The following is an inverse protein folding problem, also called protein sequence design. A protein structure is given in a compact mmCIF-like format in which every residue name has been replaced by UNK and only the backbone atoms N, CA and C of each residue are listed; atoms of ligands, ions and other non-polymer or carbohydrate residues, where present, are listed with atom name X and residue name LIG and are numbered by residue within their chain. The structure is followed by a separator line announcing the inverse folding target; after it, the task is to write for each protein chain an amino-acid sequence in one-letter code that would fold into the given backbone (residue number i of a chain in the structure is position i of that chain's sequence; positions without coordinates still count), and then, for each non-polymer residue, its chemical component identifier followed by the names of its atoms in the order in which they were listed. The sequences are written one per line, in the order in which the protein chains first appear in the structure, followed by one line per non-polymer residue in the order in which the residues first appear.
data_IF_479433619079
#
_entry.id   IF_479433619079
#
_cell.length_a   1.000
_cell.length_b   1.000
_cell.length_c   1.000
_cell.angle_alpha   90.00
_cell.angle_beta   90.00
_cell.angle_gamma   90.00
#
_symmetry.space_group_name_H-M   'P 1'
#
loop_
_entity.id
_entity.type
_entity.pdbx_description
1 polymer ?
#
# COMPACT_ATOMS: atom_id res chain seq x y z
N UNK A 1 -18.04 -4.74 -31.28
CA UNK A 1 -17.40 -5.41 -31.86
C UNK A 1 -17.82 -6.79 -32.81
N UNK A 2 -17.95 -8.10 -31.91
CA UNK A 2 -19.02 -8.73 -32.47
C UNK A 2 -20.28 -8.55 -33.48
N UNK A 3 -20.59 -7.81 -33.70
CA UNK A 3 -21.81 -6.85 -34.67
C UNK A 3 -21.27 -7.02 -36.25
N UNK A 4 -19.58 -6.27 -36.43
CA UNK A 4 -18.90 -5.97 -37.43
C UNK A 4 -18.52 -6.92 -38.38
N UNK A 5 -17.88 -7.90 -37.28
CA UNK A 5 -16.90 -9.11 -38.11
C UNK A 5 -18.08 -9.64 -38.47
N UNK A 6 -19.31 -10.04 -37.92
CA UNK A 6 -20.29 -11.10 -38.92
C UNK A 6 -20.83 -10.89 -40.04
N UNK A 7 -20.59 -9.68 -40.38
CA UNK A 7 -21.29 -9.21 -41.52
C UNK A 7 -19.85 -9.60 -42.74
N UNK A 8 -18.56 -10.06 -42.37
CA UNK A 8 -17.72 -10.65 -43.59
C UNK A 8 -17.80 -11.90 -43.66
N UNK A 9 -17.59 -12.23 -45.19
CA UNK A 9 -17.39 -13.97 -45.58
C UNK A 9 -16.06 -14.39 -45.06
N UNK A 10 -16.28 -14.77 -43.91
CA UNK A 10 -14.93 -15.11 -43.58
C UNK A 10 -15.32 -16.19 -42.52
N UNK A 11 -14.71 -17.52 -42.72
CA UNK A 11 -14.68 -18.58 -41.65
C UNK A 11 -14.35 -18.42 -40.30
N UNK A 12 -15.21 -19.29 -39.30
CA UNK A 12 -15.01 -19.07 -38.30
C UNK A 12 -14.07 -19.11 -37.64
N UNK A 13 -13.02 -19.36 -38.05
CA UNK A 13 -11.48 -19.27 -37.25
C UNK A 13 -10.87 -18.63 -37.79
N UNK A 14 -11.14 -17.54 -38.93
CA UNK A 14 -10.40 -16.72 -39.25
C UNK A 14 -11.09 -15.56 -38.66
N UNK A 15 -11.86 -15.27 -38.22
CA UNK A 15 -12.85 -14.34 -37.52
C UNK A 15 -12.26 -14.81 -35.96
N UNK A 16 -11.97 -15.85 -35.13
CA UNK A 16 -11.53 -15.80 -34.19
C UNK A 16 -10.00 -15.34 -33.98
N UNK A 17 -9.34 -15.40 -34.77
CA UNK A 17 -7.83 -14.71 -34.98
C UNK A 17 -7.79 -13.64 -35.25
N UNK A 18 -8.95 -12.78 -35.95
CA UNK A 18 -8.78 -11.51 -36.25
C UNK A 18 -9.09 -10.97 -34.84
N UNK A 19 -9.86 -11.02 -34.30
CA UNK A 19 -10.60 -10.50 -33.26
C UNK A 19 -9.34 -10.76 -32.11
N UNK A 20 -8.92 -11.75 -31.70
CA UNK A 20 -7.62 -11.99 -30.67
C UNK A 20 -6.29 -10.92 -31.54
N UNK A 21 -6.30 -10.81 -32.65
CA UNK A 21 -5.23 -9.98 -33.02
C UNK A 21 -5.87 -8.31 -32.91
N UNK A 22 -6.70 -8.45 -32.88
CA UNK A 22 -7.10 -6.96 -32.63
C UNK A 22 -7.28 -6.78 -31.34
N UNK A 23 -7.31 -7.38 -30.41
CA UNK A 23 -7.37 -6.95 -29.31
C UNK A 23 -5.60 -7.11 -28.33
N UNK A 24 -4.94 -7.67 -29.28
CA UNK A 24 -3.64 -7.59 -28.77
C UNK A 24 -3.30 -6.16 -29.35
N UNK A 25 -3.44 -5.80 -30.50
CA UNK A 25 -3.28 -4.90 -31.44
C UNK A 25 -3.34 -3.41 -30.43
N UNK A 26 -5.35 -3.78 -30.11
CA UNK A 26 -5.90 -2.73 -29.13
C UNK A 26 -4.72 -2.42 -27.53
N UNK A 27 -4.58 -3.49 -26.81
CA UNK A 27 -3.60 -3.47 -25.71
C UNK A 27 -2.11 -3.25 -26.10
N UNK A 28 -1.55 -3.22 -27.02
CA UNK A 28 -0.21 -2.59 -27.12
C UNK A 28 -0.53 -1.17 -27.11
N UNK A 29 -1.47 -0.91 -28.63
CA UNK A 29 -1.62 0.26 -28.44
C UNK A 29 -2.09 1.23 -27.18
N UNK A 30 -2.58 1.10 -26.22
CA UNK A 30 -2.99 0.96 -24.85
C UNK A 30 -2.07 1.40 -24.22
N UNK A 31 -1.35 0.27 -23.78
CA UNK A 31 0.51 0.22 -23.31
C UNK A 31 0.94 1.68 -23.70
N UNK A 32 1.45 1.65 -24.79
CA UNK A 32 2.17 2.38 -25.36
C UNK A 32 1.68 3.95 -24.84
N UNK A 33 0.28 3.93 -25.23
CA UNK A 33 -0.20 5.48 -25.29
C UNK A 33 -0.52 5.58 -23.91
N UNK A 34 -0.63 4.67 -22.80
CA UNK A 34 -0.42 5.00 -21.11
C UNK A 34 1.17 5.05 -21.27
N UNK A 35 1.86 4.66 -21.27
CA UNK A 35 3.35 4.59 -21.12
C UNK A 35 3.66 6.23 -21.45
N UNK A 36 2.99 6.84 -22.83
CA UNK A 36 3.43 8.02 -23.31
C UNK A 36 2.89 8.86 -22.16
N UNK A 37 1.40 9.25 -22.33
CA UNK A 37 0.88 9.62 -21.19
C UNK A 37 1.70 9.68 -19.74
N UNK A 38 1.70 8.70 -19.07
CA UNK A 38 2.44 8.61 -17.94
C UNK A 38 3.96 9.15 -18.04
N UNK A 39 4.53 9.58 -18.83
CA UNK A 39 5.63 10.02 -19.07
C UNK A 39 5.51 11.47 -19.33
N UNK A 40 4.25 11.77 -19.62
CA UNK A 40 4.17 12.97 -19.95
C UNK A 40 3.61 13.90 -19.07
N UNK A 41 2.49 13.36 -17.94
CA UNK A 41 2.04 13.75 -16.88
C UNK A 41 3.01 13.57 -15.96
N UNK A 42 4.37 13.18 -15.62
CA UNK A 42 5.13 12.87 -14.96
C UNK A 42 6.05 13.76 -14.99
N UNK A 43 6.55 14.14 -16.82
CA UNK A 43 7.33 15.48 -16.53
C UNK A 43 6.88 16.71 -16.31
N UNK A 44 5.59 16.71 -16.60
CA UNK A 44 4.55 18.12 -16.29
C UNK A 44 4.73 18.21 -15.03
N UNK A 45 4.22 17.40 -13.80
CA UNK A 45 4.43 17.34 -12.75
C UNK A 45 5.86 17.65 -12.24
N UNK A 46 6.83 16.61 -12.44
CA UNK A 46 8.25 17.12 -11.84
C UNK A 46 8.71 18.49 -12.64
N UNK A 47 8.15 18.96 -13.50
CA UNK A 47 8.94 20.54 -13.71
C UNK A 47 8.13 21.55 -12.83
N UNK A 48 6.76 21.05 -12.43
CA UNK A 48 5.93 22.04 -11.52
C UNK A 48 6.42 22.03 -10.29
N UNK A 49 6.42 20.71 -9.60
CA UNK A 49 7.26 20.43 -8.06
C UNK A 49 8.43 20.55 -7.59
N UNK A 50 8.94 21.44 -6.96
CA UNK A 50 10.62 21.24 -6.38
C UNK A 50 11.19 20.04 -5.39
N UNK A 51 10.19 19.14 -5.24
CA UNK A 51 9.90 17.81 -4.53
C UNK A 51 10.64 16.69 -5.58
N UNK A 52 12.12 15.64 -5.27
CA UNK A 52 12.36 14.92 -5.71
C UNK A 52 11.18 13.44 -5.45
N UNK A 53 10.35 13.60 -4.93
CA UNK A 53 9.53 12.35 -4.57
C UNK A 53 8.85 11.76 -5.59
N UNK A 54 8.40 12.44 -6.69
CA UNK A 54 7.12 12.35 -7.75
C UNK A 54 8.42 11.27 -9.08
N UNK A 55 10.04 12.25 -8.90
CA UNK A 55 10.47 11.10 -9.61
C UNK A 55 11.24 9.84 -9.06
N UNK A 56 10.89 9.69 -7.65
CA UNK A 56 11.23 8.38 -6.99
C UNK A 56 10.12 7.59 -7.15
N UNK A 57 8.59 7.93 -6.98
CA UNK A 57 7.41 7.21 -6.80
C UNK A 57 7.50 6.96 -8.47
N UNK A 58 7.72 7.64 -9.22
CA UNK A 58 7.81 7.29 -11.08
C UNK A 58 8.73 6.03 -11.15
N UNK A 59 10.36 6.40 -10.56
CA UNK A 59 11.12 5.24 -11.02
C UNK A 59 10.58 3.89 -10.50
N UNK A 60 10.43 4.06 -9.21
CA UNK A 60 9.72 3.08 -8.17
C UNK A 60 8.48 2.25 -8.17
N UNK A 61 7.63 3.02 -9.02
CA UNK A 61 6.42 2.18 -9.85
C UNK A 61 5.91 2.02 -10.72
N UNK A 62 6.46 3.00 -12.03
CA UNK A 62 6.14 3.02 -13.20
C UNK A 62 6.52 1.63 -14.08
N UNK A 63 7.35 1.00 -13.92
CA UNK A 63 7.05 -0.43 -14.10
C UNK A 63 6.36 -1.88 -14.39
N UNK A 64 5.78 -1.32 -12.85
CA UNK A 64 4.53 -2.39 -12.07
C UNK A 64 3.63 -1.85 -12.67
N UNK A 65 3.37 -0.27 -12.97
CA UNK A 65 2.29 0.11 -13.60
C UNK A 65 2.09 -0.19 -14.87
N UNK A 66 2.78 -0.20 -15.69
CA UNK A 66 3.37 -0.88 -17.19
C UNK A 66 2.65 -2.60 -17.04
N UNK A 67 3.45 -3.04 -16.47
CA UNK A 67 2.95 -4.36 -16.22
C UNK A 67 1.78 -4.90 -15.87
N UNK A 68 1.02 -4.04 -14.85
CA UNK A 68 -0.68 -3.84 -14.43
C UNK A 68 -1.34 -3.64 -15.91
N UNK A 69 -0.89 -2.88 -16.88
CA UNK A 69 -1.54 -2.56 -18.02
C UNK A 69 -1.25 -3.75 -19.34
N UNK A 70 -0.62 -4.68 -19.16
CA UNK A 70 -0.06 -5.96 -20.05
C UNK A 70 -1.38 -6.76 -19.59
N UNK A 71 -1.05 -6.95 -18.09
CA UNK A 71 -1.66 -8.13 -17.24
C UNK A 71 -3.52 -7.72 -18.03
N UNK A 72 -3.70 -6.40 -17.38
CA UNK A 72 -5.54 -6.21 -17.67
C UNK A 72 -6.01 -6.55 -19.33
N UNK A 73 -4.97 -6.41 -20.46
CA UNK A 73 -5.22 -6.24 -21.65
C UNK A 73 -4.87 -7.74 -22.04
N UNK A 74 -4.18 -9.08 -20.76
CA UNK A 74 -4.30 -10.25 -21.17
C UNK A 74 -5.57 -10.96 -20.69
N UNK A 75 -6.09 -10.42 -19.44
CA UNK A 75 -7.47 -10.10 -19.15
C UNK A 75 -8.79 -10.37 -20.12
N UNK A 76 -8.73 -9.63 -20.73
CA UNK A 76 -9.66 -8.84 -21.67
C UNK A 76 -9.52 -9.93 -23.06
N UNK A 77 -8.04 -10.04 -23.35
CA UNK A 77 -7.77 -11.12 -24.50
C UNK A 77 -8.19 -12.36 -24.12
N UNK A 78 -7.91 -12.90 -22.79
CA UNK A 78 -8.73 -14.68 -22.16
C UNK A 78 -9.69 -14.35 -21.93
N UNK A 79 -10.58 -13.75 -21.17
CA UNK A 79 -11.99 -13.56 -21.68
C UNK A 79 -12.69 -13.71 -23.02
N UNK A 80 -12.10 -13.04 -23.98
CA UNK A 80 -12.49 -13.05 -25.28
C UNK A 80 -12.45 -14.58 -26.33
N UNK A 81 -11.15 -15.43 -25.78
CA UNK A 81 -10.40 -16.90 -26.06
C UNK A 81 -11.37 -17.67 -24.91
N UNK A 82 -11.99 -17.30 -24.38
CA UNK A 82 -12.62 -18.55 -23.55
C UNK A 82 -14.09 -18.51 -23.87
N UNK A 83 -15.06 -17.09 -24.15
CA UNK A 83 -15.87 -17.38 -25.08
C UNK A 83 -15.96 -18.44 -26.55
N UNK A 84 -15.16 -18.49 -26.55
CA UNK A 84 -14.69 -18.97 -28.23
C UNK A 84 -14.37 -19.83 -28.22
N UNK A 85 -13.30 -20.52 -26.96
CA UNK A 85 -12.28 -21.79 -27.25
C UNK A 85 -12.97 -22.81 -25.78
N UNK A 86 -13.79 -22.23 -25.15
CA UNK A 86 -14.24 -23.10 -23.90
C UNK A 86 -14.56 -24.63 -24.10
N UNK A 87 -15.42 -24.58 -25.19
CA UNK A 87 -16.27 -25.95 -25.74
C UNK A 87 -15.11 -26.72 -26.69
N UNK A 88 -13.72 -26.28 -26.56
CA UNK A 88 -12.85 -27.32 -27.14
C UNK A 88 -11.44 -27.37 -26.50
N UNK A 89 -11.05 -26.27 -25.53
CA UNK A 89 -10.09 -26.73 -24.66
C UNK A 89 -10.57 -27.54 -23.50
N UNK A 90 -12.02 -26.98 -23.18
CA UNK A 90 -12.51 -27.61 -21.98
C UNK A 90 -12.21 -26.73 -20.43
N UNK A 91 -13.64 -26.64 -19.90
CA UNK A 91 -13.13 -25.19 -18.91
C UNK A 91 -12.21 -25.23 -17.53
N UNK A 92 -11.83 -26.69 -17.27
CA UNK A 92 -10.50 -26.98 -16.65
C UNK A 92 -9.40 -26.15 -16.53
N UNK A 93 -9.03 -25.91 -17.65
CA UNK A 93 -8.05 -25.12 -18.44
C UNK A 93 -7.97 -23.47 -18.52
N UNK A 94 -9.18 -23.06 -18.57
CA UNK A 94 -9.61 -21.40 -18.48
C UNK A 94 -9.67 -21.45 -17.19
N UNK A 95 -10.24 -21.87 -16.01
CA UNK A 95 -10.20 -21.83 -14.94
C UNK A 95 -8.95 -21.65 -13.96
N UNK A 96 -7.87 -22.27 -14.39
CA UNK A 96 -6.71 -22.56 -14.13
C UNK A 96 -5.94 -21.33 -14.92
N UNK A 97 -6.36 -21.05 -15.56
CA UNK A 97 -5.26 -19.65 -16.62
C UNK A 97 -5.71 -18.54 -15.98
N UNK A 98 -7.05 -18.28 -15.77
CA UNK A 98 -7.76 -17.28 -14.90
C UNK A 98 -7.19 -17.03 -13.50
N UNK A 99 -7.68 -18.09 -13.06
CA UNK A 99 -6.76 -18.14 -11.32
C UNK A 99 -5.43 -17.41 -11.38
N UNK A 100 -4.44 -17.89 -12.01
CA UNK A 100 -3.18 -17.59 -12.90
C UNK A 100 -2.74 -15.95 -12.92
N UNK A 101 -3.85 -15.75 -13.82
CA UNK A 101 -3.89 -14.00 -14.52
C UNK A 101 -4.31 -13.17 -13.04
N UNK A 102 -5.52 -13.80 -12.53
CA UNK A 102 -6.08 -12.92 -11.42
C UNK A 102 -4.96 -13.00 -10.35
N UNK A 103 -4.35 -13.90 -9.96
CA UNK A 103 -3.14 -13.98 -8.56
C UNK A 103 -1.99 -13.09 -9.51
N UNK A 104 -1.22 -12.62 -10.10
CA UNK A 104 -0.55 -12.15 -11.26
C UNK A 104 -1.01 -10.63 -10.48
N UNK A 105 -2.12 -10.45 -11.08
CA UNK A 105 -2.80 -9.03 -11.54
C UNK A 105 -2.64 -8.75 -9.40
N UNK A 106 -3.43 -9.11 -8.51
CA UNK A 106 -3.27 -9.16 -7.14
C UNK A 106 -1.43 -8.79 -6.64
N UNK A 107 -0.66 -9.46 -7.01
CA UNK A 107 0.29 -9.29 -6.82
C UNK A 107 1.08 -8.16 -7.31
N UNK A 108 1.18 -7.47 -8.58
CA UNK A 108 1.55 -6.44 -9.53
C UNK A 108 1.16 -5.38 -8.31
N UNK A 109 -0.46 -5.20 -8.07
CA UNK A 109 -1.07 -4.18 -7.26
C UNK A 109 -0.43 -4.34 -5.91
N UNK A 110 0.13 -5.37 -5.41
CA UNK A 110 0.08 -5.51 -3.86
C UNK A 110 1.94 -5.01 -3.47
N UNK A 111 2.82 -5.13 -4.97
CA UNK A 111 3.49 -4.75 -5.09
C UNK A 111 4.03 -2.85 -5.13
N UNK A 112 3.38 -2.67 -6.16
CA UNK A 112 2.84 -0.86 -6.32
C UNK A 112 2.48 -0.47 -5.06
N UNK A 113 1.88 -1.19 -4.05
CA UNK A 113 1.35 -0.25 -2.83
C UNK A 113 2.77 -0.50 -1.86
N UNK A 114 3.58 -1.25 -1.99
CA UNK A 114 4.46 -1.64 -1.08
C UNK A 114 5.86 -0.84 -1.79
N UNK A 115 5.80 -0.49 -2.87
CA UNK A 115 7.24 0.08 -3.87
C UNK A 115 6.72 1.85 -3.05
N UNK A 116 5.53 1.97 -3.68
CA UNK A 116 5.02 3.74 -2.96
C UNK A 116 5.13 4.00 -1.84
N UNK A 117 4.87 2.91 -0.89
CA UNK A 117 4.85 2.83 0.76
C UNK A 117 6.49 3.23 1.44
N UNK A 118 7.13 2.18 0.34
CA UNK A 118 8.47 2.34 1.46
C UNK A 118 9.23 3.35 0.37
N UNK A 119 9.27 3.98 -0.96
CA UNK A 119 9.44 4.96 -1.36
C UNK A 119 9.33 6.00 -0.78
N UNK A 120 8.50 6.99 -0.40
CA UNK A 120 7.54 7.20 0.10
C UNK A 120 7.92 7.94 1.77
N UNK A 121 8.18 6.34 2.33
CA UNK A 121 9.11 6.62 3.67
C UNK A 121 10.56 6.77 3.49
N UNK A 122 11.24 6.22 2.79
CA UNK A 122 12.81 6.63 2.77
C UNK A 122 12.71 8.18 2.21
N UNK A 123 11.95 8.53 1.14
CA UNK A 123 12.17 10.15 1.02
C UNK A 123 11.55 10.95 1.97
N UNK A 124 10.60 11.00 2.88
CA UNK A 124 10.03 11.52 4.22
C UNK A 124 11.92 11.51 5.07
N UNK A 125 12.27 10.58 5.44
CA UNK A 125 13.26 9.77 6.00
C UNK A 125 14.37 11.10 5.70
N UNK A 126 14.60 10.95 4.27
CA UNK A 126 15.94 11.58 4.02
C UNK A 126 16.16 13.10 3.38
N UNK A 127 14.36 13.31 3.20
CA UNK A 127 14.25 15.20 2.88
C UNK A 127 13.53 15.76 4.30
N UNK A 128 13.08 15.19 4.87
CA UNK A 128 12.07 16.21 6.11
C UNK A 128 12.68 15.78 7.37
N UNK A 129 12.73 14.22 7.76
CA UNK A 129 13.41 13.87 9.20
C UNK A 129 14.79 14.44 8.93
N UNK A 130 15.79 14.70 8.45
CA UNK A 130 17.04 15.25 8.22
C UNK A 130 17.04 16.71 8.57
N UNK A 131 15.88 17.34 8.77
CA UNK A 131 15.74 18.92 9.24
C UNK A 131 15.26 19.02 10.49
N UNK A 132 14.95 17.83 11.42
CA UNK A 132 14.26 17.72 12.48
C UNK A 132 15.35 17.08 13.44
N UNK A 133 15.72 17.02 14.60
CA UNK A 133 16.52 16.68 15.24
C UNK A 133 16.56 15.77 16.20
N UNK A 134 15.02 15.11 15.68
CA UNK A 134 14.36 13.32 15.86
C UNK A 134 15.33 12.23 15.91
N UNK A 135 16.00 11.52 16.64
CA UNK A 135 16.64 10.08 16.86
C UNK A 135 15.45 9.03 16.45
N UNK A 136 13.79 9.92 16.50
CA UNK A 136 13.05 8.56 16.68
C UNK A 136 12.46 8.35 15.10
N UNK A 137 12.87 9.43 14.37
CA UNK A 137 12.36 9.14 12.96
C UNK A 137 13.20 7.59 12.38
N UNK A 138 14.46 7.50 12.96
CA UNK A 138 15.10 6.17 11.80
C UNK A 138 15.01 5.35 12.63
N UNK A 139 14.21 4.79 13.73
CA UNK A 139 14.13 3.58 14.66
C UNK A 139 12.65 3.37 13.84
N UNK A 140 11.80 3.97 13.45
CA UNK A 140 10.06 3.69 13.47
C UNK A 140 9.62 3.43 12.45
N UNK A 141 10.52 4.16 11.00
CA UNK A 141 10.20 4.67 9.88
C UNK A 141 10.39 2.87 9.68
N UNK A 142 11.78 2.04 9.65
CA UNK A 142 11.57 0.64 9.13
C UNK A 142 11.12 0.21 9.87
N UNK A 143 10.60 0.28 10.89
CA UNK A 143 9.31 -0.56 11.55
C UNK A 143 8.03 -0.42 10.96
N UNK A 144 7.85 0.44 10.59
CA UNK A 144 6.53 0.65 9.69
C UNK A 144 6.65 0.40 8.44
N UNK A 145 7.73 0.32 7.65
CA UNK A 145 7.70 -0.55 6.98
C UNK A 145 7.59 -1.54 6.42
N UNK A 146 8.00 -2.60 7.26
CA UNK A 146 8.12 -3.92 7.39
C UNK A 146 7.01 -4.49 7.89
N UNK A 147 6.12 -3.54 9.06
CA UNK A 147 4.67 -4.17 9.13
C UNK A 147 3.75 -3.67 7.93
N UNK A 148 3.52 -2.76 7.45
CA UNK A 148 3.05 -2.55 6.30
C UNK A 148 3.20 -4.00 5.20
N UNK A 149 4.09 -3.68 5.01
CA UNK A 149 4.46 -5.18 3.98
C UNK A 149 3.77 -6.07 4.29
N UNK A 150 4.16 -6.94 5.51
CA UNK A 150 3.25 -7.93 5.94
C UNK A 150 1.80 -7.88 5.82
N UNK A 151 1.27 -6.71 5.88
CA UNK A 151 -0.20 -6.22 5.77
C UNK A 151 -0.78 -6.54 4.50
N UNK A 152 0.04 -6.13 3.61
CA UNK A 152 -0.31 -5.29 1.99
C UNK A 152 0.06 -7.41 1.71
N UNK A 153 1.12 -8.02 2.03
CA UNK A 153 1.22 -9.26 1.22
C UNK A 153 -0.17 -10.36 1.94
N UNK A 154 -0.68 -10.09 3.65
CA UNK A 154 -1.16 -10.81 3.89
C UNK A 154 -3.08 -10.53 3.54
N UNK A 155 -2.97 -9.58 3.25
CA UNK A 155 -3.87 -9.03 1.92
C UNK A 155 -4.30 -9.68 1.15
N UNK A 156 -3.41 -9.37 0.07
CA UNK A 156 -3.00 -9.80 -1.36
C UNK A 156 -3.38 -11.19 -1.52
N UNK A 157 -2.53 -12.20 -0.66
CA UNK A 157 -2.64 -13.52 -0.20
C UNK A 157 -3.94 -13.76 0.01
N UNK A 158 -5.22 -13.13 1.14
CA UNK A 158 -6.09 -13.06 1.01
C UNK A 158 -7.17 -13.41 0.00
N UNK A 159 -6.95 -12.46 -0.51
CA UNK A 159 -7.52 -11.87 -2.05
C UNK A 159 -7.70 -13.01 -3.27
N UNK A 160 -6.53 -13.71 -3.21
CA UNK A 160 -5.87 -14.72 -4.06
C UNK A 160 -6.35 -16.47 -3.60
N UNK A 161 -6.69 -16.18 -2.64
CA UNK A 161 -7.16 -17.65 -1.42
C UNK A 161 -8.79 -17.62 -1.84
N UNK A 162 -9.42 -16.21 -1.78
CA UNK A 162 -11.20 -16.22 -1.99
C UNK A 162 -11.12 -16.34 -3.80
N UNK A 163 -10.30 -15.74 -4.35
CA UNK A 163 -10.53 -16.01 -5.98
C UNK A 163 -10.77 -17.73 -6.14
N UNK A 164 -9.69 -18.21 -5.85
CA UNK A 164 -9.87 -19.68 -5.83
C UNK A 164 -11.18 -20.74 -4.86
N UNK A 165 -12.18 -20.31 -4.58
CA UNK A 165 -12.92 -20.46 -3.19
C UNK A 165 -12.58 -20.78 -1.97
N UNK A 166 -11.65 -20.89 -1.70
CA UNK A 166 -10.82 -20.82 -0.51
C UNK A 166 -11.22 -20.44 0.76
N UNK A 167 -12.09 -20.68 1.72
CA UNK A 167 -12.61 -19.96 2.91
C UNK A 167 -11.87 -19.69 3.59
N UNK A 168 -11.70 -18.11 3.20
CA UNK A 168 -11.01 -17.12 4.33
C UNK A 168 -11.39 -16.72 5.21
N UNK A 169 -12.75 -17.04 5.92
CA UNK A 169 -13.11 -16.73 6.86
C UNK A 169 -12.07 -17.09 8.33
N UNK A 170 -11.70 -18.32 8.32
CA UNK A 170 -10.80 -18.80 9.50
C UNK A 170 -9.67 -17.77 9.27
N UNK A 171 -8.81 -17.69 8.03
CA UNK A 171 -7.87 -16.78 8.20
C UNK A 171 -8.08 -15.66 8.94
N UNK A 172 -9.08 -14.81 8.02
CA UNK A 172 -9.60 -13.21 8.69
C UNK A 172 -10.07 -13.03 10.03
N UNK A 173 -10.44 -14.30 10.62
CA UNK A 173 -10.70 -14.62 12.11
C UNK A 173 -9.76 -14.75 12.79
N UNK A 174 -8.66 -15.08 12.36
CA UNK A 174 -7.19 -15.60 13.02
C UNK A 174 -6.57 -14.23 12.76
N UNK A 175 -6.57 -13.44 11.91
CA UNK A 175 -6.16 -12.18 11.87
C UNK A 175 -6.28 -11.00 12.51
N UNK A 176 -8.11 -10.99 12.72
CA UNK A 176 -9.07 -10.05 14.06
C UNK A 176 -7.77 -10.53 14.95
N UNK A 177 -8.57 -11.70 15.36
CA UNK A 177 -7.79 -11.98 16.78
C UNK A 177 -6.76 -11.47 17.24
N UNK A 178 -5.80 -11.99 16.45
CA UNK A 178 -4.19 -11.62 16.37
C UNK A 178 -4.36 -9.47 16.60
N UNK A 179 -4.73 -9.41 15.31
CA UNK A 179 -4.48 -7.71 15.80
C UNK A 179 -5.43 -7.35 16.74
N UNK A 180 -6.55 -7.74 17.64
CA UNK A 180 -6.91 -7.58 18.72
C UNK A 180 -5.60 -7.41 20.27
N UNK A 181 -5.07 -9.08 19.87
CA UNK A 181 -3.88 -9.15 20.98
C UNK A 181 -2.73 -8.10 20.45
N UNK A 182 -2.28 -7.67 19.59
CA UNK A 182 -1.54 -6.90 19.10
C UNK A 182 -1.88 -5.57 20.05
N UNK A 183 -3.33 -5.27 19.71
CA UNK A 183 -3.46 -3.73 19.90
C UNK A 183 -3.95 -3.82 21.64
N UNK A 184 -4.47 -4.79 22.40
CA UNK A 184 -4.27 -5.00 24.08
C UNK A 184 -2.70 -4.85 24.45
N UNK A 185 -1.81 -5.33 23.70
CA UNK A 185 -0.11 -5.13 24.07
C UNK A 185 -0.01 -3.78 24.09
N UNK A 186 -0.23 -3.00 22.69
CA UNK A 186 0.21 -1.65 22.75
C UNK A 186 -1.05 -0.36 23.73
N UNK A 187 -1.96 -1.25 24.06
CA UNK A 187 -2.97 -0.41 24.96
C UNK A 187 -2.54 0.86 26.01
N UNK A 188 -1.58 0.52 26.87
CA UNK A 188 -0.85 0.80 27.94
C UNK A 188 -0.05 2.47 27.06
N UNK A 189 0.63 1.63 26.13
CA UNK A 189 1.92 2.67 25.34
C UNK A 189 0.49 4.27 24.67
N UNK A 190 -0.47 3.56 24.48
CA UNK A 190 -1.17 4.50 23.64
C UNK A 190 -1.85 5.07 24.39
N UNK A 191 -2.18 4.89 25.82
CA UNK A 191 -2.96 5.59 26.67
C UNK A 191 -1.85 6.66 27.28
N UNK A 192 -0.66 6.34 27.23
CA UNK A 192 0.55 7.22 27.70
C UNK A 192 0.69 8.13 26.64
N UNK A 193 0.43 8.06 25.44
CA UNK A 193 0.54 9.11 23.94
C UNK A 193 -0.42 9.96 24.06
N UNK A 194 -1.80 9.51 24.53
CA UNK A 194 -2.96 10.59 24.51
C UNK A 194 -2.92 10.77 25.62
N UNK A 195 -2.65 10.58 26.90
CA UNK A 195 -2.70 11.41 28.00
C UNK A 195 -1.21 12.87 27.88
N UNK A 196 -0.63 12.45 27.28
CA UNK A 196 0.87 13.51 26.88
C UNK A 196 0.18 14.55 26.02
N UNK A 197 -0.51 14.08 24.85
CA UNK A 197 -1.16 15.12 24.28
C UNK A 197 -2.44 15.90 24.64
N UNK A 198 -3.21 14.99 25.75
CA UNK A 198 -3.94 16.17 26.83
C UNK A 198 -3.39 17.08 27.39
N UNK A 199 -1.99 17.13 28.34
CA UNK A 199 -1.40 17.94 28.75
C UNK A 199 -1.02 18.98 27.71
N UNK A 200 -0.76 18.36 26.73
CA UNK A 200 0.14 19.49 26.11
C UNK A 200 -0.92 20.63 25.64
N UNK A 201 -2.21 20.13 25.13
CA UNK A 201 -3.11 21.17 24.24
C UNK A 201 -3.68 21.41 25.85
N UNK A 202 -4.16 20.87 26.81
CA UNK A 202 -4.78 21.60 27.79
C UNK A 202 -3.97 22.25 29.38
N UNK A 203 -2.83 21.66 28.99
CA UNK A 203 -1.76 22.89 29.92
C UNK A 203 -2.53 22.71 31.83
N UNK A 204 -3.14 21.49 31.75
CA UNK A 204 -3.17 21.82 33.51
C UNK A 204 -1.73 22.42 34.21
N UNK A 205 -0.25 22.25 33.63
CA UNK A 205 0.67 22.71 34.37
C UNK A 205 1.97 23.09 33.16
N UNK A 206 2.68 23.76 33.50
CA UNK A 206 3.44 24.36 32.35
C UNK A 206 4.81 24.10 32.75
N UNK A 207 6.02 24.05 31.98
CA UNK A 207 7.58 23.98 32.39
C UNK A 207 8.00 25.10 33.37
N UNK A 208 8.31 24.30 34.10
CA UNK A 208 8.75 25.53 35.48
C UNK A 208 7.94 25.42 36.41
N UNK A 209 6.72 25.11 36.71
CA UNK A 209 5.69 25.02 37.30
C UNK A 209 6.23 24.27 38.61
N UNK A 210 5.81 24.20 40.17
CA UNK A 210 6.30 23.59 41.47
C UNK A 210 4.96 22.49 41.25
N UNK A 211 4.81 21.21 40.84
CA UNK A 211 3.64 20.28 41.42
C UNK A 211 4.11 19.34 42.53
N UNK A 212 2.95 18.75 42.81
CA UNK A 212 2.79 17.83 44.12
C UNK A 212 2.37 16.80 43.12
N UNK A 213 3.37 15.43 43.29
CA UNK A 213 2.98 13.89 42.66
C UNK A 213 1.67 13.34 43.67
N UNK A 214 1.23 12.37 42.95
CA UNK A 214 0.33 11.18 43.35
C UNK A 214 0.87 10.65 44.93
N UNK A 215 2.24 10.46 44.73
CA UNK A 215 2.89 10.29 45.82
C UNK A 215 3.11 10.73 46.69
N UNK A 216 2.86 12.34 46.86
CA UNK A 216 3.35 13.44 47.76
C UNK A 216 4.76 14.09 47.36
N UNK A 217 5.67 13.67 46.30
CA UNK A 217 6.51 14.13 46.10
C UNK A 217 6.95 15.39 45.25
N UNK A 218 7.14 16.89 45.97
CA UNK A 218 7.61 17.77 45.66
C UNK A 218 8.49 17.79 44.36
N UNK A 219 7.63 18.57 43.37
CA UNK A 219 8.92 18.89 42.25
C UNK A 219 8.35 20.08 41.36
N UNK A 220 9.52 20.04 40.59
CA UNK A 220 9.25 21.35 39.45
C UNK A 220 9.26 20.13 37.75
N UNK A 221 8.57 20.67 37.42
CA UNK A 221 8.32 20.16 35.71
C UNK A 221 9.66 20.86 34.85
N UNK A 222 10.19 19.26 34.77
CA UNK A 222 11.05 20.20 33.67
C UNK A 222 11.10 19.80 31.99
N UNK A 223 10.47 18.27 31.79
CA UNK A 223 10.12 18.52 30.32
C UNK A 223 8.74 18.15 30.32
N UNK A 224 8.38 18.32 29.24
CA UNK A 224 6.25 17.88 28.96
C UNK A 224 6.89 17.00 27.58
N UNK A 225 6.88 16.02 27.69
CA UNK A 225 7.44 14.69 26.27
C UNK A 225 5.76 14.13 26.28
N UNK A 226 5.83 13.27 24.44
CA UNK A 226 4.62 13.02 24.44
C UNK A 226 4.22 11.88 24.95
N UNK A 227 5.15 11.09 25.59
CA UNK A 227 5.23 9.48 26.44
C UNK A 227 5.41 9.57 27.55
N UNK A 228 5.87 10.86 28.12
CA UNK A 228 6.58 10.99 29.21
C UNK A 228 6.71 11.98 29.95
N UNK A 229 6.22 12.67 30.79
CA UNK A 229 7.05 14.37 31.37
C UNK A 229 8.19 13.92 32.75
N UNK A 230 9.54 14.47 32.66
CA UNK A 230 10.40 14.74 33.17
C UNK A 230 9.97 15.37 34.53
N UNK A 231 10.33 15.09 35.38
CA UNK A 231 10.33 16.07 36.42
C UNK A 231 11.63 16.35 37.50
N UNK A 232 11.91 17.37 37.75
CA UNK A 232 13.10 17.66 38.76
C UNK A 232 12.87 17.78 40.00
N UNK A 233 13.27 16.75 41.08
CA UNK A 233 12.80 16.98 42.75
C UNK A 233 13.99 17.71 43.08
N UNK A 234 13.54 18.36 44.51
CA UNK A 234 14.31 19.47 45.27
C UNK A 234 16.16 18.69 45.20
N UNK A 235 15.62 17.40 46.02
CA UNK A 235 17.44 16.85 45.71
C UNK A 235 18.08 16.76 44.59
N UNK A 236 17.59 17.50 43.11
CA UNK A 236 18.05 17.67 42.08
C UNK A 236 18.24 16.51 41.46
N UNK A 237 17.39 15.35 41.52
CA UNK A 237 17.54 14.29 40.94
C UNK A 237 16.19 14.28 40.02
N UNK A 238 16.47 14.19 38.44
CA UNK A 238 15.26 13.84 37.55
C UNK A 238 14.66 12.75 37.52
N UNK A 239 13.36 12.51 37.34
CA UNK A 239 12.13 11.36 37.65
C UNK A 239 11.57 11.30 36.72
#
# INVERSE_FOLDING_TARGET
MTALLDKLPLSPVLRDILGAFIIILLTLVAAYLFKRLLSVVVARLTQRTSSDLDDRLFAAIGRWIYWFVYILGLTVLFNYLEVRLVETLGEQIFRTVDGIVYALGVFIVAVILVRGISTFLLWYRETVAVRTETTVDDEFIPLFDRATKIVIYSLALLIVLDHFNIDVKGLVAVLGVGSLAVGLAAQDTLANMISGFVIMLDRPFRLGDRVRLSDGTLCVVHEIGIRSSKFRTFDNTLI
#
